data_IF_351570347508
#
_entry.id   IF_351570347508
#
_cell.length_a   1.000
_cell.length_b   1.000
_cell.length_c   1.000
_cell.angle_alpha   90.00
_cell.angle_beta   90.00
_cell.angle_gamma   90.00
#
_symmetry.space_group_name_H-M   'P 1'
#
loop_
_entity.id
_entity.type
_entity.pdbx_description
1 polymer ?
#
# COMPACT_ATOMS: atom_id res chain seq x y z
N UNK A 1 49.77 75.35 26.62
CA UNK A 1 48.28 74.80 25.73
C UNK A 1 47.15 75.35 25.82
N UNK A 2 46.50 75.57 24.60
CA UNK A 2 45.38 76.78 25.09
C UNK A 2 44.50 75.80 24.91
N UNK A 3 43.70 76.14 26.21
CA UNK A 3 42.63 75.29 26.93
C UNK A 3 41.80 75.01 25.31
N UNK A 4 41.76 75.74 24.43
CA UNK A 4 40.77 75.77 23.47
C UNK A 4 40.82 74.17 22.53
N UNK A 5 42.32 73.97 22.58
CA UNK A 5 43.10 72.65 21.59
C UNK A 5 42.54 71.65 22.37
N UNK A 6 42.77 71.48 24.47
CA UNK A 6 42.25 70.28 25.46
C UNK A 6 41.07 69.93 25.39
N UNK A 7 39.82 71.14 25.15
CA UNK A 7 38.29 70.74 24.88
C UNK A 7 38.07 70.16 23.48
N UNK A 8 39.12 70.73 22.41
CA UNK A 8 38.60 69.50 21.13
C UNK A 8 39.15 68.44 21.03
N UNK A 9 40.34 68.46 21.80
CA UNK A 9 40.79 66.77 21.73
C UNK A 9 40.26 65.87 22.68
N UNK A 10 39.27 66.22 23.80
CA UNK A 10 38.39 66.02 24.34
C UNK A 10 37.44 65.59 24.19
N UNK A 11 36.64 65.92 23.41
CA UNK A 11 35.43 65.99 22.44
C UNK A 11 35.54 65.01 21.51
N UNK A 12 36.74 64.63 20.04
CA UNK A 12 37.03 63.98 19.42
C UNK A 12 37.43 62.47 19.94
N UNK A 13 37.88 62.25 21.53
CA UNK A 13 38.35 61.42 22.27
C UNK A 13 36.82 60.81 22.70
N UNK A 14 36.43 61.64 23.17
CA UNK A 14 34.78 60.63 23.40
C UNK A 14 33.85 60.56 22.07
N UNK A 15 33.83 61.48 20.98
CA UNK A 15 33.43 60.94 19.50
C UNK A 15 33.98 60.00 18.87
N UNK A 16 35.57 59.74 19.28
CA UNK A 16 36.44 58.23 19.33
C UNK A 16 35.51 57.06 19.81
N UNK A 17 35.66 57.30 21.39
CA UNK A 17 34.91 56.42 22.36
C UNK A 17 33.54 55.84 21.76
N UNK A 18 32.69 56.75 21.58
CA UNK A 18 31.25 56.45 21.01
C UNK A 18 30.93 56.12 20.02
N UNK A 19 31.79 56.07 18.79
CA UNK A 19 31.94 55.23 17.67
C UNK A 19 32.91 53.63 17.86
N UNK A 20 32.97 53.73 18.66
CA UNK A 20 34.02 52.29 18.98
C UNK A 20 33.33 51.91 19.84
N UNK A 21 32.61 51.98 21.13
CA UNK A 21 31.79 51.35 21.74
C UNK A 21 30.04 51.52 21.78
N UNK A 22 29.59 52.64 20.62
CA UNK A 22 28.62 52.48 20.03
C UNK A 22 27.68 51.18 19.37
N UNK A 23 28.77 50.49 19.15
CA UNK A 23 27.61 49.14 18.45
C UNK A 23 27.55 47.99 19.68
N UNK A 24 28.56 48.31 21.03
CA UNK A 24 27.83 47.33 22.17
C UNK A 24 26.99 47.82 22.94
N UNK A 25 26.42 49.31 22.73
CA UNK A 25 24.93 49.71 23.44
C UNK A 25 23.64 49.00 23.05
N UNK A 26 23.77 48.33 22.25
CA UNK A 26 22.82 47.54 21.46
C UNK A 26 22.84 46.20 20.79
N UNK A 27 21.48 45.10 20.95
CA UNK A 27 22.03 43.47 20.18
C UNK A 27 21.02 43.75 19.51
N UNK A 28 21.07 43.10 18.66
CA UNK A 28 20.04 42.96 17.50
C UNK A 28 19.85 41.34 17.15
N UNK A 29 18.52 40.87 17.52
CA UNK A 29 18.41 39.47 18.12
C UNK A 29 17.77 38.83 16.71
N UNK A 30 17.99 38.29 15.84
CA UNK A 30 17.27 37.84 14.75
C UNK A 30 16.54 36.89 14.95
N UNK A 31 15.43 36.98 13.86
CA UNK A 31 14.13 36.56 14.02
C UNK A 31 14.22 34.67 14.61
N UNK A 32 13.71 34.18 15.35
CA UNK A 32 13.64 33.17 15.80
C UNK A 32 14.87 32.56 16.30
N UNK A 33 15.56 33.75 17.11
CA UNK A 33 16.40 33.34 18.06
C UNK A 33 16.43 34.03 19.26
N UNK A 34 17.10 33.34 20.37
CA UNK A 34 17.21 33.92 21.78
C UNK A 34 18.55 34.34 22.02
N UNK A 35 18.92 35.38 22.67
CA UNK A 35 20.26 35.49 22.85
C UNK A 35 20.32 35.62 24.37
N UNK A 36 21.51 34.87 24.67
CA UNK A 36 21.96 35.03 26.40
C UNK A 36 22.75 35.98 26.43
N UNK A 37 23.12 36.69 27.14
CA UNK A 37 23.98 37.45 27.76
C UNK A 37 24.70 37.05 28.82
N UNK A 38 26.53 36.89 28.72
CA UNK A 38 27.49 36.17 29.80
C UNK A 38 28.22 37.69 30.38
N UNK A 39 28.06 38.07 31.73
CA UNK A 39 29.39 38.82 31.75
C UNK A 39 30.00 38.44 32.90
N UNK A 40 31.30 38.51 32.31
CA UNK A 40 32.29 37.84 32.91
C UNK A 40 32.63 36.29 33.31
N UNK A 41 31.68 35.63 32.16
CA UNK A 41 31.67 34.26 32.63
C UNK A 41 30.42 34.09 33.16
N UNK A 42 29.94 34.91 34.31
CA UNK A 42 28.40 34.75 35.00
C UNK A 42 27.16 34.83 34.14
N UNK A 43 26.35 33.90 33.44
CA UNK A 43 24.95 33.88 32.96
C UNK A 43 23.88 34.62 33.30
N UNK A 44 23.58 35.34 32.54
CA UNK A 44 22.12 36.37 32.96
C UNK A 44 20.93 35.93 33.03
N UNK A 45 19.99 35.40 33.71
CA UNK A 45 18.82 34.79 33.67
C UNK A 45 18.19 35.12 33.04
N UNK A 46 17.84 36.16 31.92
CA UNK A 46 16.80 37.05 31.38
C UNK A 46 17.30 36.71 29.98
N UNK A 47 16.80 36.25 29.25
CA UNK A 47 17.29 35.81 27.59
C UNK A 47 16.26 36.79 27.09
N UNK A 48 17.60 37.71 26.01
CA UNK A 48 16.87 38.68 25.29
C UNK A 48 15.94 38.09 24.00
N UNK A 49 14.62 38.73 23.72
CA UNK A 49 13.86 38.08 22.71
C UNK A 49 14.50 38.90 21.07
N UNK A 50 13.95 38.08 20.08
CA UNK A 50 14.07 38.93 19.04
C UNK A 50 13.89 40.64 18.54
N UNK A 51 14.16 40.69 17.78
CA UNK A 51 14.64 42.35 17.95
C UNK A 51 15.67 42.88 18.40
N UNK A 52 15.45 44.39 18.44
CA UNK A 52 16.48 45.14 18.38
C UNK A 52 16.69 45.55 20.31
N UNK A 53 17.47 45.39 20.95
CA UNK A 53 16.90 45.83 22.72
C UNK A 53 18.36 47.17 22.95
N UNK A 54 17.76 48.30 23.20
CA UNK A 54 18.95 49.13 23.98
C UNK A 54 17.78 49.54 24.96
N UNK A 55 19.16 50.03 25.74
CA UNK A 55 20.43 49.92 26.03
C UNK A 55 20.60 48.64 26.39
N UNK A 56 22.13 48.29 26.58
CA UNK A 56 22.32 46.89 26.67
C UNK A 56 23.92 46.84 27.60
N UNK A 57 24.07 46.28 28.34
CA UNK A 57 25.66 46.78 29.07
C UNK A 57 26.72 46.16 27.89
N UNK A 58 27.66 47.33 27.67
CA UNK A 58 28.55 46.97 26.53
C UNK A 58 29.60 46.28 27.02
N UNK A 59 29.51 45.51 27.87
CA UNK A 59 30.92 44.31 28.74
C UNK A 59 30.13 43.14 28.45
N UNK A 60 28.48 42.78 28.16
CA UNK A 60 27.99 41.69 27.56
C UNK A 60 28.56 41.18 26.56
N UNK A 61 28.48 39.54 26.76
CA UNK A 61 28.75 38.58 25.78
C UNK A 61 27.64 37.70 25.30
N UNK A 62 26.91 37.62 24.47
CA UNK A 62 25.84 37.05 23.73
C UNK A 62 26.07 35.50 23.11
N UNK A 63 25.39 34.96 23.25
CA UNK A 63 25.51 33.63 23.12
C UNK A 63 23.70 33.38 22.36
N UNK A 64 24.01 33.05 21.09
CA UNK A 64 22.52 32.99 19.98
C UNK A 64 22.24 31.58 20.11
N UNK A 65 20.61 31.57 20.59
CA UNK A 65 20.02 30.07 20.70
C UNK A 65 19.00 30.04 19.44
N UNK A 66 18.67 28.84 18.57
CA UNK A 66 17.72 28.78 17.49
C UNK A 66 16.81 28.26 18.11
N UNK A 67 15.57 28.99 18.16
CA UNK A 67 14.40 28.35 18.55
C UNK A 67 13.61 27.97 17.70
N UNK A 68 13.59 27.74 16.68
CA UNK A 68 13.29 27.07 15.33
C UNK A 68 12.89 25.68 15.48
N UNK A 69 12.04 25.12 15.03
CA UNK A 69 11.99 23.50 14.91
C UNK A 69 13.41 23.13 14.22
N UNK A 70 13.83 22.04 14.32
CA UNK A 70 15.01 21.50 14.33
C UNK A 70 14.95 20.03 13.99
N UNK A 71 15.31 19.12 12.90
CA UNK A 71 15.62 17.91 13.07
C UNK A 71 16.90 17.31 13.18
N UNK A 72 17.02 16.34 14.40
CA UNK A 72 18.48 15.40 14.30
C UNK A 72 17.95 14.15 13.82
N UNK A 73 19.20 13.49 13.11
CA UNK A 73 18.83 12.33 12.00
C UNK A 73 20.10 11.22 12.90
N UNK A 74 19.79 10.11 13.48
CA UNK A 74 20.66 9.24 14.53
C UNK A 74 20.59 7.91 13.99
N UNK A 75 21.53 7.55 13.83
CA UNK A 75 21.68 5.76 13.40
C UNK A 75 22.18 5.22 14.60
N UNK A 76 21.42 4.03 15.16
CA UNK A 76 21.28 3.14 16.40
C UNK A 76 21.29 1.71 15.91
N UNK A 77 22.33 0.92 16.60
CA UNK A 77 22.17 -0.25 16.81
C UNK A 77 21.39 -0.85 17.75
N UNK A 78 20.26 -1.72 17.39
CA UNK A 78 19.57 -1.99 18.44
C UNK A 78 19.22 -3.07 18.40
N UNK A 79 19.58 -3.82 19.98
CA UNK A 79 19.42 -5.59 19.25
C UNK A 79 17.64 -5.71 20.13
N UNK A 80 17.55 -6.84 19.60
CA UNK A 80 16.33 -7.77 19.83
C UNK A 80 16.41 -9.09 21.26
N UNK A 81 15.08 -9.30 21.46
CA UNK A 81 15.36 -10.56 22.11
C UNK A 81 16.24 -11.63 21.59
N UNK A 82 15.88 -11.57 19.91
CA UNK A 82 16.42 -13.03 19.79
C UNK A 82 18.52 -12.89 19.38
N UNK A 83 18.96 -11.67 19.75
CA UNK A 83 20.33 -11.41 20.15
C UNK A 83 20.81 -10.70 18.80
N UNK A 84 19.84 -10.17 17.69
CA UNK A 84 20.37 -9.88 16.97
C UNK A 84 20.29 -8.27 16.84
N UNK A 85 21.58 -7.32 16.22
CA UNK A 85 21.17 -5.79 16.36
C UNK A 85 20.98 -5.71 14.54
N UNK A 86 19.77 -4.91 14.83
CA UNK A 86 19.18 -4.05 13.97
C UNK A 86 19.70 -2.60 13.88
N UNK A 87 20.21 -2.13 12.60
CA UNK A 87 20.70 -0.78 12.65
C UNK A 87 19.20 0.21 11.99
N UNK A 88 18.62 1.17 12.83
CA UNK A 88 17.14 1.75 13.14
C UNK A 88 17.48 3.17 12.82
N UNK A 89 17.03 4.08 11.69
CA UNK A 89 17.49 5.36 11.60
C UNK A 89 16.47 6.12 12.22
N UNK A 90 16.41 6.82 13.05
CA UNK A 90 15.57 7.91 13.96
C UNK A 90 15.82 9.28 13.34
N UNK A 91 14.85 10.15 13.37
CA UNK A 91 14.93 11.40 13.41
C UNK A 91 13.80 11.83 14.55
N UNK A 92 14.36 12.56 15.44
CA UNK A 92 13.92 13.72 16.20
C UNK A 92 13.51 15.09 15.86
N UNK A 93 12.30 15.51 15.94
CA UNK A 93 11.69 16.59 15.71
C UNK A 93 11.97 17.69 17.33
N UNK A 94 12.73 19.07 17.28
CA UNK A 94 12.60 19.56 18.66
C UNK A 94 13.06 21.03 18.32
N UNK A 95 12.73 21.58 19.55
CA UNK A 95 12.92 22.86 19.87
C UNK A 95 13.33 23.18 20.83
N UNK A 96 14.33 24.13 21.47
CA UNK A 96 14.52 25.02 22.45
C UNK A 96 13.77 25.82 22.70
N UNK A 97 13.04 26.11 24.35
CA UNK A 97 12.53 27.11 25.26
C UNK A 97 13.46 28.01 24.89
N UNK A 98 12.91 29.27 24.61
CA UNK A 98 13.50 30.40 24.97
C UNK A 98 13.34 30.82 25.90
N UNK A 99 12.80 30.43 26.95
CA UNK A 99 13.08 30.78 28.69
C UNK A 99 14.06 30.05 29.24
N UNK A 100 14.32 29.29 28.85
CA UNK A 100 15.15 28.24 29.82
C UNK A 100 16.53 28.10 28.73
N UNK A 101 16.74 29.02 27.49
CA UNK A 101 18.58 29.52 27.21
C UNK A 101 19.17 29.69 27.90
N UNK A 102 18.91 30.98 28.79
CA UNK A 102 19.88 30.66 30.09
C UNK A 102 20.46 29.65 30.72
N UNK A 103 19.40 28.68 31.05
CA UNK A 103 19.46 27.72 32.36
C UNK A 103 20.92 26.45 31.20
N UNK A 104 20.35 26.09 30.19
CA UNK A 104 20.67 25.68 28.84
C UNK A 104 22.47 25.64 28.52
N UNK A 105 22.65 27.41 28.77
CA UNK A 105 23.97 27.90 28.66
C UNK A 105 24.84 27.63 29.97
N UNK A 106 24.42 27.69 31.08
CA UNK A 106 24.93 27.37 32.27
C UNK A 106 25.18 25.55 32.32
N UNK A 107 24.40 24.84 32.21
CA UNK A 107 24.71 23.65 32.32
C UNK A 107 25.03 22.75 31.41
N UNK A 108 24.93 23.11 29.78
CA UNK A 108 25.01 22.31 29.15
C UNK A 108 26.27 23.33 28.26
N UNK A 109 26.04 24.45 27.97
CA UNK A 109 26.61 25.30 26.65
C UNK A 109 25.80 25.82 25.21
N UNK A 110 26.45 26.01 24.32
CA UNK A 110 26.19 26.24 23.23
C UNK A 110 24.75 24.93 23.00
N UNK A 111 24.42 25.63 21.86
CA UNK A 111 23.32 25.18 21.37
C UNK A 111 23.69 24.03 20.56
N UNK A 112 24.53 23.49 19.89
CA UNK A 112 25.51 22.01 19.57
C UNK A 112 25.96 21.02 20.27
N UNK A 113 26.55 22.15 21.88
CA UNK A 113 26.67 21.36 22.45
C UNK A 113 25.36 20.68 23.54
N UNK A 114 24.40 21.19 23.37
CA UNK A 114 23.22 20.56 24.25
C UNK A 114 22.36 19.15 23.06
N UNK A 115 22.82 19.25 22.11
CA UNK A 115 22.41 18.49 20.61
C UNK A 115 23.41 17.06 21.69
N UNK A 116 24.77 17.71 21.13
CA UNK A 116 25.46 16.70 21.54
C UNK A 116 25.60 15.80 22.94
N UNK A 117 25.14 16.75 23.78
CA UNK A 117 25.79 16.11 24.97
C UNK A 117 24.19 15.61 25.75
N UNK A 118 22.88 16.14 25.43
CA UNK A 118 21.78 15.74 25.98
C UNK A 118 20.94 14.91 25.03
N UNK A 119 20.77 15.72 24.21
CA UNK A 119 19.83 14.83 22.73
C UNK A 119 20.34 13.96 22.17
N UNK A 120 21.35 13.40 21.71
CA UNK A 120 22.12 12.27 21.18
C UNK A 120 22.33 10.97 21.78
N UNK A 121 23.23 11.29 22.78
CA UNK A 121 23.56 9.86 23.64
C UNK A 121 22.12 9.55 24.18
N UNK A 122 20.99 10.40 24.74
CA UNK A 122 19.79 9.92 25.03
C UNK A 122 18.79 9.09 24.40
N UNK A 123 18.64 9.80 23.03
CA UNK A 123 17.93 9.15 21.86
C UNK A 123 19.06 7.78 21.55
N UNK A 124 19.86 7.64 21.80
CA UNK A 124 21.00 6.52 21.38
C UNK A 124 19.98 5.50 22.42
N UNK A 125 20.19 5.69 23.28
CA UNK A 125 19.95 4.92 25.02
C UNK A 125 18.44 4.46 24.79
N UNK A 126 17.56 5.28 24.58
CA UNK A 126 16.57 5.33 24.92
C UNK A 126 15.98 4.03 23.67
N UNK A 127 16.45 4.36 22.06
CA UNK A 127 16.23 3.68 21.10
C UNK A 127 16.72 2.14 20.91
N UNK A 128 17.69 1.74 21.73
CA UNK A 128 18.37 0.64 22.32
C UNK A 128 17.36 -0.08 23.17
N UNK A 129 17.09 1.06 24.65
CA UNK A 129 16.01 0.38 25.50
C UNK A 129 14.87 -0.23 24.84
N UNK A 130 14.19 0.67 24.17
CA UNK A 130 12.87 0.58 23.65
C UNK A 130 13.11 -1.05 22.67
N UNK A 131 13.98 -1.30 21.63
CA UNK A 131 14.17 -1.95 21.65
C UNK A 131 14.25 -3.16 21.48
N UNK A 132 15.16 -3.64 22.94
CA UNK A 132 15.06 -4.71 23.70
C UNK A 132 13.42 -5.26 24.13
N UNK A 133 12.53 -5.05 23.75
CA UNK A 133 11.11 -4.96 23.73
C UNK A 133 10.56 -5.94 22.87
N UNK A 134 10.89 -5.68 21.73
CA UNK A 134 11.11 -6.49 20.29
C UNK A 134 11.38 -8.03 20.23
N UNK A 135 11.08 -9.25 19.98
CA UNK A 135 11.01 -10.09 20.66
C UNK A 135 11.97 -10.91 19.27
N UNK A 136 11.31 -10.55 17.80
CA UNK A 136 12.27 -10.83 16.94
C UNK A 136 12.70 -9.75 15.89
N UNK A 137 13.81 -10.08 15.52
CA UNK A 137 14.78 -8.76 14.73
C UNK A 137 13.66 -8.60 13.23
N UNK A 138 12.99 -9.57 12.62
CA UNK A 138 11.92 -9.43 12.02
C UNK A 138 10.26 -8.69 12.43
N UNK A 139 9.89 -8.51 13.30
CA UNK A 139 8.89 -7.64 14.20
C UNK A 139 8.94 -6.21 13.52
N UNK A 140 10.41 -5.80 14.01
CA UNK A 140 10.75 -4.33 13.96
C UNK A 140 9.97 -3.63 12.58
N UNK A 141 9.80 -4.63 11.26
CA UNK A 141 8.64 -4.21 10.11
C UNK A 141 7.33 -4.49 10.16
N UNK A 142 6.87 -4.50 11.50
CA UNK A 142 5.94 -4.79 11.44
C UNK A 142 5.14 -3.29 11.77
N UNK A 143 4.02 -2.76 11.45
CA UNK A 143 3.60 -1.64 11.47
C UNK A 143 3.40 -1.20 13.10
N UNK A 144 2.27 -2.12 13.54
CA UNK A 144 1.96 -2.05 15.26
C UNK A 144 3.44 -1.85 15.92
N UNK A 145 4.67 -2.62 15.48
CA UNK A 145 5.34 -2.61 15.90
C UNK A 145 6.29 -1.15 16.29
N UNK A 146 6.46 -0.87 15.43
CA UNK A 146 7.04 0.37 14.77
C UNK A 146 6.38 1.43 15.14
N UNK A 147 4.81 1.57 15.38
CA UNK A 147 3.70 2.61 15.81
C UNK A 147 4.09 2.90 17.88
N UNK A 148 4.16 1.15 18.32
CA UNK A 148 4.39 1.33 19.54
C UNK A 148 5.86 1.43 20.06
N UNK A 149 6.75 1.17 19.33
CA UNK A 149 8.42 1.99 19.50
C UNK A 149 8.11 3.43 19.30
N UNK A 150 7.59 3.97 18.54
CA UNK A 150 7.83 5.22 17.97
C UNK A 150 7.35 5.93 19.37
N UNK A 151 6.03 6.31 19.85
CA UNK A 151 5.10 6.49 20.95
C UNK A 151 6.24 6.32 22.20
N UNK A 152 6.33 4.82 22.75
CA UNK A 152 7.62 4.43 23.86
C UNK A 152 8.65 5.48 23.82
N UNK A 153 9.57 5.50 22.45
CA UNK A 153 10.71 6.44 22.22
C UNK A 153 10.42 8.04 22.71
N UNK A 154 8.96 8.47 22.12
CA UNK A 154 8.75 9.83 21.91
C UNK A 154 8.30 10.24 23.47
N UNK A 155 7.83 9.30 24.55
CA UNK A 155 7.61 9.32 25.50
C UNK A 155 8.26 9.38 26.68
N UNK A 156 9.42 8.82 26.30
CA UNK A 156 11.01 8.24 26.87
C UNK A 156 11.58 9.70 27.01
N UNK A 157 11.65 10.13 25.27
CA UNK A 157 12.68 12.00 25.10
C UNK A 157 12.28 12.76 25.69
N UNK A 158 10.59 13.20 25.63
CA UNK A 158 9.82 14.28 25.58
C UNK A 158 9.84 14.29 27.29
N UNK A 159 9.50 13.26 28.44
CA UNK A 159 9.48 13.23 29.98
C UNK A 159 11.37 13.54 30.31
N UNK A 160 12.54 13.30 29.59
CA UNK A 160 13.74 13.79 29.61
C UNK A 160 13.79 15.21 29.32
N UNK A 161 13.66 15.53 27.94
CA UNK A 161 14.11 16.53 27.46
C UNK A 161 13.41 17.87 27.99
N UNK A 162 11.97 17.83 28.45
CA UNK A 162 11.48 18.66 28.36
C UNK A 162 11.43 19.20 30.02
N UNK A 163 12.05 18.47 30.87
CA UNK A 163 12.99 19.32 32.27
C UNK A 163 13.96 20.27 31.78
N UNK A 164 14.57 20.28 31.01
CA UNK A 164 15.57 20.63 30.73
C UNK A 164 15.57 21.51 29.40
N UNK A 165 14.34 22.38 29.20
CA UNK A 165 13.85 23.20 28.73
C UNK A 165 14.39 22.86 26.86
N UNK A 166 14.32 21.29 26.54
CA UNK A 166 14.05 21.26 25.24
C UNK A 166 12.75 20.45 24.73
N UNK A 167 11.97 20.93 24.04
CA UNK A 167 10.60 20.18 23.67
C UNK A 167 10.60 19.52 22.69
N UNK A 168 10.35 17.81 22.56
CA UNK A 168 10.32 16.79 21.71
C UNK A 168 8.95 16.98 21.11
N UNK A 169 8.79 17.14 19.88
CA UNK A 169 7.85 17.38 18.92
C UNK A 169 6.99 16.68 18.34
N UNK A 170 8.54 15.74 17.24
CA UNK A 170 7.98 14.33 17.04
C UNK A 170 9.38 13.09 17.20
N UNK A 171 8.75 11.82 16.85
CA UNK A 171 10.21 11.19 16.30
C UNK A 171 9.45 10.16 15.43
N UNK A 172 10.31 10.36 14.47
CA UNK A 172 10.09 8.97 13.58
C UNK A 172 11.53 8.16 12.84
N UNK A 173 11.03 7.05 12.93
CA UNK A 173 11.36 5.53 12.61
C UNK A 173 11.88 5.96 11.17
N UNK A 174 12.72 6.14 10.54
CA UNK A 174 12.77 6.48 8.59
C UNK A 174 13.09 4.99 8.19
N UNK A 175 14.66 4.19 9.00
CA UNK A 175 15.06 3.52 7.83
C UNK A 175 15.43 2.10 8.90
N UNK A 176 15.13 0.63 9.04
CA UNK A 176 15.35 -0.48 9.82
C UNK A 176 16.07 -1.43 9.15
N UNK A 177 17.49 -1.29 8.76
CA UNK A 177 18.66 -1.67 8.03
C UNK A 177 18.96 -3.10 9.12
N UNK A 178 18.70 -4.10 8.61
CA UNK A 178 18.83 -5.62 9.17
C UNK A 178 20.63 -6.37 8.62
N UNK A 179 20.71 -7.12 9.80
CA UNK A 179 22.40 -7.90 8.63
C UNK A 179 22.03 -8.09 7.69
N UNK A 180 22.62 -8.35 6.86
CA UNK A 180 22.65 -9.61 5.28
C UNK A 180 22.29 -10.63 5.27
N UNK A 181 23.12 -11.37 6.27
CA UNK A 181 22.36 -12.44 6.09
C UNK A 181 20.82 -13.40 6.90
N UNK A 182 20.44 -12.29 7.69
CA UNK A 182 19.47 -12.44 8.02
C UNK A 182 18.37 -11.79 7.08
N UNK A 183 18.13 -11.21 5.99
CA UNK A 183 17.85 -10.33 4.38
C UNK A 183 17.58 -11.23 3.93
N UNK A 184 18.94 -12.47 3.91
CA UNK A 184 18.92 -13.44 2.90
C UNK A 184 18.20 -14.16 3.07
N UNK A 185 17.95 -14.57 4.50
CA UNK A 185 17.17 -15.79 5.15
C UNK A 185 15.41 -15.38 5.57
N UNK A 186 15.09 -14.28 5.48
CA UNK A 186 14.02 -13.75 5.09
C UNK A 186 13.10 -13.74 3.54
N UNK A 187 14.51 -13.71 2.81
CA UNK A 187 14.01 -13.37 0.83
C UNK A 187 13.50 -15.16 0.82
N UNK A 188 14.60 -16.09 1.48
CA UNK A 188 14.54 -17.49 0.72
C UNK A 188 13.55 -18.31 1.79
N UNK A 189 13.03 -17.87 2.52
CA UNK A 189 11.68 -17.98 3.48
C UNK A 189 10.44 -17.62 2.57
N UNK A 190 10.62 -16.57 2.29
CA UNK A 190 9.25 -15.98 1.41
C UNK A 190 9.12 -16.47 0.32
N UNK A 191 10.16 -16.90 -1.13
CA UNK A 191 10.11 -17.48 -2.18
C UNK A 191 9.95 -18.83 -1.72
N UNK A 192 9.99 -19.40 -0.47
CA UNK A 192 10.03 -21.26 -0.21
C UNK A 192 8.08 -20.94 -0.08
N UNK A 193 7.89 -19.98 0.68
CA UNK A 193 6.47 -19.82 1.00
C UNK A 193 5.64 -19.24 -0.28
N UNK A 194 6.20 -18.49 -1.23
CA UNK A 194 5.60 -18.23 -2.37
C UNK A 194 5.67 -19.62 -3.13
N UNK A 195 6.43 -20.38 -3.30
CA UNK A 195 6.30 -21.56 -4.18
C UNK A 195 5.29 -22.31 -3.79
N UNK A 196 5.47 -22.75 -2.43
CA UNK A 196 4.41 -23.47 -1.96
C UNK A 196 3.08 -22.86 -1.89
N UNK A 197 2.78 -21.98 -2.28
CA UNK A 197 1.48 -21.11 -2.39
C UNK A 197 0.90 -21.58 -4.05
N UNK A 198 1.85 -20.99 -4.99
CA UNK A 198 1.93 -21.63 -6.41
C UNK A 198 1.52 -22.89 -6.45
N UNK A 199 2.00 -23.47 -5.73
CA UNK A 199 2.13 -25.11 -5.88
C UNK A 199 0.47 -25.72 -5.62
N UNK A 200 0.01 -25.02 -4.31
CA UNK A 200 -1.70 -25.05 -3.87
C UNK A 200 -2.29 -24.63 -4.85
N UNK A 201 -2.15 -23.69 -5.24
CA UNK A 201 -2.74 -23.28 -6.62
C UNK A 201 -2.97 -23.59 -7.85
N UNK A 202 -1.88 -24.45 -8.48
CA UNK A 202 -1.68 -25.43 -9.30
C UNK A 202 -2.67 -26.59 -9.11
N UNK A 203 -2.49 -27.17 -7.72
CA UNK A 203 -3.13 -28.26 -7.77
C UNK A 203 -4.60 -28.29 -7.42
N UNK A 204 -5.60 -26.64 -7.20
CA UNK A 204 -6.87 -26.56 -6.98
C UNK A 204 -7.03 -26.51 -8.29
N UNK A 205 -6.34 -25.56 -9.00
CA UNK A 205 -6.84 -25.84 -10.70
C UNK A 205 -7.21 -27.18 -11.06
N UNK A 206 -5.76 -27.69 -11.11
CA UNK A 206 -6.06 -29.20 -11.58
C UNK A 206 -7.06 -29.48 -11.00
N UNK A 207 -7.55 -29.74 -10.01
CA UNK A 207 -8.68 -30.31 -8.67
C UNK A 207 -10.09 -29.65 -9.84
N UNK A 208 -9.93 -28.41 -10.20
CA UNK A 208 -10.94 -27.68 -10.56
C UNK A 208 -11.50 -28.16 -11.86
N UNK A 209 -9.95 -28.29 -12.50
CA UNK A 209 -10.04 -28.78 -14.20
C UNK A 209 -10.49 -30.36 -14.38
N UNK A 210 -10.23 -31.24 -13.65
CA UNK A 210 -10.95 -32.86 -13.55
C UNK A 210 -12.17 -32.76 -13.27
N UNK A 211 -12.97 -31.69 -12.38
CA UNK A 211 -13.94 -31.71 -12.04
C UNK A 211 -14.95 -31.22 -12.86
N UNK A 212 -14.49 -30.13 -13.92
CA UNK A 212 -15.39 -29.63 -14.86
C UNK A 212 -15.18 -30.85 -16.10
N UNK A 213 -13.88 -31.58 -16.00
CA UNK A 213 -14.13 -32.67 -17.01
C UNK A 213 -15.11 -33.94 -16.91
N UNK A 214 -15.20 -34.12 -15.56
CA UNK A 214 -16.03 -35.17 -14.97
C UNK A 214 -17.42 -34.68 -15.22
N UNK A 215 -17.47 -33.76 -14.76
CA UNK A 215 -19.05 -33.14 -14.95
C UNK A 215 -19.72 -32.85 -16.24
N UNK A 216 -18.72 -32.48 -17.28
CA UNK A 216 -19.44 -32.40 -18.83
C UNK A 216 -19.15 -33.70 -19.25
N UNK A 217 -18.68 -34.53 -19.08
CA UNK A 217 -18.66 -36.24 -19.08
C UNK A 217 -20.01 -36.82 -18.84
N UNK A 218 -20.49 -36.36 -17.34
CA UNK A 218 -21.66 -36.32 -16.90
C UNK A 218 -22.77 -36.06 -17.60
N UNK A 219 -22.52 -34.35 -18.44
CA UNK A 219 -23.67 -34.14 -19.05
C UNK A 219 -23.84 -34.54 -19.99
N UNK A 220 -23.14 -34.74 -20.55
CA UNK A 220 -22.54 -35.38 -22.12
C UNK A 220 -23.73 -37.43 -22.39
N UNK A 221 -23.29 -38.15 -21.15
CA UNK A 221 -23.78 -38.77 -21.22
C UNK A 221 -25.52 -38.59 -20.79
N UNK A 222 -26.17 -37.80 -19.60
CA UNK A 222 -27.37 -37.63 -19.58
C UNK A 222 -27.77 -36.95 -20.70
N UNK A 223 -27.23 -36.10 -21.52
CA UNK A 223 -27.71 -35.36 -23.24
C UNK A 223 -28.47 -36.85 -23.96
N UNK A 224 -26.88 -37.98 -23.95
CA UNK A 224 -27.45 -38.87 -24.93
C UNK A 224 -28.56 -39.64 -24.34
N UNK A 225 -28.50 -39.96 -22.90
CA UNK A 225 -29.76 -40.90 -22.70
C UNK A 225 -31.24 -40.40 -23.09
N UNK A 226 -31.29 -38.58 -22.45
CA UNK A 226 -32.52 -38.17 -22.89
C UNK A 226 -32.82 -37.93 -24.46
N UNK A 227 -31.71 -37.91 -25.26
CA UNK A 227 -31.63 -38.23 -26.74
C UNK A 227 -32.41 -39.63 -27.24
N UNK A 228 -31.59 -40.91 -26.33
CA UNK A 228 -32.23 -41.60 -26.61
C UNK A 228 -33.90 -42.31 -26.35
N UNK A 229 -33.92 -41.51 -24.84
CA UNK A 229 -36.07 -41.79 -24.37
C UNK A 229 -36.98 -41.01 -25.70
N UNK A 230 -35.96 -39.93 -25.84
CA UNK A 230 -37.01 -39.10 -26.89
C UNK A 230 -37.12 -39.82 -28.47
N UNK A 231 -35.90 -40.46 -28.72
CA UNK A 231 -36.02 -41.47 -29.80
C UNK A 231 -36.93 -42.75 -29.72
N UNK A 232 -36.84 -43.54 -28.47
CA UNK A 232 -38.01 -44.40 -27.94
C UNK A 232 -39.62 -43.35 -27.92
N UNK A 233 -39.63 -42.26 -27.81
CA UNK A 233 -40.90 -42.34 -27.26
C UNK A 233 -41.58 -41.49 -28.59
N UNK A 234 -40.74 -40.84 -29.43
CA UNK A 234 -40.98 -40.78 -30.64
C UNK A 234 -41.27 -42.41 -31.69
N UNK A 235 -40.63 -43.26 -31.84
CA UNK A 235 -40.91 -44.63 -31.77
C UNK A 235 -41.42 -44.91 -31.43
N UNK A 236 -42.69 -44.75 -30.35
CA UNK A 236 -43.53 -45.97 -29.92
C UNK A 236 -44.70 -44.49 -30.26
N UNK A 237 -44.52 -43.05 -30.51
CA UNK A 237 -45.46 -42.73 -30.95
C UNK A 237 -45.97 -42.62 -32.22
N UNK A 238 -44.75 -43.15 -32.88
CA UNK A 238 -44.91 -43.69 -34.46
C UNK A 238 -45.78 -44.70 -34.77
N UNK A 239 -45.41 -45.96 -33.63
CA UNK A 239 -45.80 -47.81 -33.74
C UNK A 239 -47.09 -47.58 -33.48
N UNK A 240 -47.39 -46.33 -32.40
CA UNK A 240 -49.30 -45.96 -32.39
C UNK A 240 -49.94 -45.90 -33.22
N UNK A 241 -49.29 -44.24 -33.94
CA UNK A 241 -50.02 -43.80 -34.91
C UNK A 241 -50.41 -45.03 -36.23
N UNK A 242 -49.18 -46.25 -36.27
CA UNK A 242 -49.33 -46.59 -37.50
C UNK A 242 -50.24 -48.25 -37.38
N UNK A 243 -50.43 -48.62 -35.92
CA UNK A 243 -51.27 -49.09 -35.28
C UNK A 243 -53.36 -48.73 -35.50
N UNK A 244 -53.55 -47.83 -35.05
CA UNK A 244 -54.54 -46.83 -35.30
C UNK A 244 -54.90 -46.42 -36.64
N UNK A 245 -53.99 -46.56 -37.49
CA UNK A 245 -54.34 -46.40 -38.73
C UNK A 245 -54.61 -47.83 -39.62
N UNK A 246 -53.64 -48.65 -39.37
CA UNK A 246 -53.95 -50.09 -39.57
C UNK A 246 -55.30 -50.62 -38.90
N UNK A 247 -55.95 -50.07 -38.15
CA UNK A 247 -56.80 -50.19 -37.41
C UNK A 247 -57.73 -49.76 -38.05
N UNK A 248 -57.47 -48.70 -38.07
CA UNK A 248 -58.89 -47.56 -39.21
C UNK A 248 -58.89 -48.11 -40.65
N UNK A 249 -57.93 -48.53 -40.89
CA UNK A 249 -58.12 -48.99 -42.48
C UNK A 249 -58.47 -50.79 -42.82
N UNK A 250 -58.48 -51.44 -41.97
CA UNK A 250 -59.11 -52.63 -41.79
C UNK A 250 -61.14 -52.32 -41.26
N UNK A 251 -61.09 -51.40 -40.84
CA UNK A 251 -62.53 -51.38 -40.52
C UNK A 251 -63.05 -50.41 -41.87
N UNK A 252 -62.64 -49.96 -42.41
CA UNK A 252 -62.85 -48.89 -43.56
C UNK A 252 -61.83 -48.99 -44.77
N UNK A 253 -62.05 -50.03 -46.32
CA UNK A 253 -61.05 -50.09 -47.21
C UNK A 253 -61.45 -48.85 -47.73
N UNK A 254 -62.11 -48.03 -47.84
CA UNK A 254 -62.56 -46.65 -48.94
C UNK A 254 -61.47 -45.45 -48.29
N UNK A 255 -61.29 -45.92 -47.02
CA UNK A 255 -59.83 -44.63 -46.16
C UNK A 255 -59.05 -45.21 -46.90
N UNK A 256 -58.57 -46.07 -47.36
CA UNK A 256 -57.00 -45.68 -48.44
C UNK A 256 -57.19 -45.17 -49.65
N UNK A 257 -58.28 -45.78 -50.32
CA UNK A 257 -58.56 -44.64 -51.41
C UNK A 257 -58.47 -43.42 -51.46
N UNK A 258 -59.03 -42.59 -50.05
CA UNK A 258 -59.56 -40.90 -49.93
C UNK A 258 -57.90 -40.71 -49.68
N UNK A 259 -57.11 -40.92 -48.63
CA UNK A 259 -55.82 -40.63 -48.72
C UNK A 259 -55.19 -41.15 -50.09
N UNK A 260 -55.19 -42.02 -50.68
CA UNK A 260 -53.98 -42.24 -52.31
C UNK A 260 -54.81 -40.94 -52.65
N UNK A 261 -56.07 -40.57 -52.61
CA UNK A 261 -56.22 -39.29 -53.37
C UNK A 261 -55.71 -37.75 -52.86
N UNK A 262 -55.81 -38.34 -51.37
CA UNK A 262 -55.43 -36.57 -50.77
C UNK A 262 -53.66 -36.75 -51.14
N UNK A 263 -52.76 -37.61 -51.02
CA UNK A 263 -51.27 -37.68 -51.74
C UNK A 263 -51.31 -37.20 -52.63
N UNK A 264 -51.64 -37.98 -53.57
CA UNK A 264 -51.55 -37.54 -54.92
C UNK A 264 -52.33 -35.90 -55.31
N UNK A 265 -53.04 -35.10 -54.67
CA UNK A 265 -53.38 -34.20 -54.71
C UNK A 265 -52.54 -33.13 -54.04
N UNK A 266 -51.80 -33.70 -53.12
CA UNK A 266 -50.45 -32.81 -52.59
C UNK A 266 -49.68 -32.97 -53.54
N UNK A 267 -48.90 -34.24 -54.18
CA UNK A 267 -48.24 -34.39 -55.20
C UNK A 267 -48.21 -33.99 -56.43
N UNK A 268 -50.04 -33.45 -56.91
CA UNK A 268 -50.19 -32.67 -57.81
C UNK A 268 -49.70 -30.90 -57.75
N UNK A 269 -49.93 -30.51 -56.45
CA UNK A 269 -49.34 -28.87 -56.18
C UNK A 269 -48.08 -28.91 -56.14
N UNK A 270 -47.00 -30.15 -56.67
CA UNK A 270 -45.48 -29.40 -56.69
C UNK A 270 -45.36 -29.35 -58.27
N UNK A 271 -45.32 -28.16 -58.85
CA UNK A 271 -44.83 -28.03 -59.95
C UNK A 271 -43.83 -28.74 -60.97
N UNK A 272 -42.85 -29.55 -60.02
CA UNK A 272 -41.69 -30.79 -60.48
C UNK A 272 -41.97 -31.81 -60.76
N UNK A 273 -43.21 -32.27 -60.01
CA UNK A 273 -43.58 -33.78 -60.10
C UNK A 273 -44.26 -34.02 -61.24
N UNK A 274 -43.77 -35.72 -61.75
CA UNK A 274 -44.40 -35.73 -63.17
C UNK A 274 -44.94 -36.89 -62.56
N UNK A 275 -46.23 -37.53 -62.74
CA UNK A 275 -47.02 -38.93 -62.46
C UNK A 275 -47.38 -39.20 -63.58
N UNK A 276 -46.78 -40.64 -63.43
CA UNK A 276 -47.13 -41.70 -64.70
C UNK A 276 -48.03 -42.87 -63.97
N UNK A 277 -49.33 -42.88 -64.64
CA UNK A 277 -50.27 -43.31 -65.09
C UNK A 277 -50.32 -45.15 -65.29
N UNK A 278 -49.59 -46.32 -64.97
CA UNK A 278 -49.26 -47.18 -65.73
C UNK A 278 -50.50 -48.34 -65.31
N UNK A 279 -51.43 -48.87 -66.58
CA UNK A 279 -52.26 -49.51 -66.61
C UNK A 279 -53.28 -49.95 -65.65
N UNK A 280 -54.36 -50.36 -65.67
CA UNK A 280 -55.58 -50.31 -65.27
C UNK A 280 -56.04 -52.15 -63.99
N UNK A 281 -55.01 -52.68 -63.53
CA UNK A 281 -55.60 -53.30 -62.94
C UNK A 281 -55.18 -52.99 -61.22
N UNK A 282 -54.43 -52.49 -60.87
CA UNK A 282 -53.61 -52.50 -59.78
C UNK A 282 -53.59 -50.86 -58.99
N UNK A 283 -54.87 -50.47 -58.04
CA UNK A 283 -55.03 -48.97 -57.50
C UNK A 283 -54.01 -48.96 -56.57
N UNK A 284 -52.68 -49.08 -56.27
CA UNK A 284 -52.14 -48.50 -55.45
C UNK A 284 -50.84 -48.27 -56.64
N UNK A 285 -50.45 -46.61 -56.40
CA UNK A 285 -49.06 -46.19 -56.73
C UNK A 285 -47.99 -46.63 -56.39
N UNK A 286 -47.06 -47.34 -56.99
CA UNK A 286 -45.60 -47.71 -56.61
C UNK A 286 -45.08 -46.14 -56.24
N UNK A 287 -44.37 -45.97 -55.20
CA UNK A 287 -43.48 -44.86 -55.41
C UNK A 287 -42.36 -45.01 -55.80
N UNK A 288 -42.17 -44.33 -56.85
CA UNK A 288 -40.99 -44.37 -57.88
C UNK A 288 -39.98 -43.60 -56.91
N UNK A 289 -39.35 -43.64 -56.31
CA UNK A 289 -38.05 -43.29 -56.06
C UNK A 289 -37.19 -42.81 -56.85
N UNK A 290 -36.99 -41.15 -56.91
CA UNK A 290 -36.38 -40.21 -57.16
C UNK A 290 -35.08 -40.95 -57.23
N UNK A 291 -34.43 -41.33 -58.54
CA UNK A 291 -32.97 -41.79 -58.34
C UNK A 291 -32.73 -40.27 -58.59
N UNK A 292 -31.79 -39.39 -57.98
CA UNK A 292 -31.08 -37.99 -58.50
C UNK A 292 -30.16 -38.49 -59.33
N UNK A 293 -29.91 -37.75 -60.26
CA UNK A 293 -28.83 -37.80 -61.64
C UNK A 293 -27.58 -37.58 -60.74
N UNK A 294 -26.59 -38.76 -60.95
CA UNK A 294 -25.08 -38.26 -60.69
C UNK A 294 -24.69 -38.08 -61.79
N UNK A 295 -23.73 -36.64 -61.16
CA UNK A 295 -23.07 -35.73 -62.16
C UNK A 295 -23.13 -34.70 -62.48
N UNK A 296 -23.36 -33.46 -61.82
CA UNK A 296 -22.12 -32.41 -62.20
C UNK A 296 -21.17 -31.95 -60.92
N UNK A 297 -19.87 -31.76 -61.57
CA UNK A 297 -18.96 -30.88 -60.60
C UNK A 297 -19.15 -30.18 -59.26
#
# INVERSE_FOLDING_TARGET
>A
MNKQSASLTILVAILAAVVLFGSRFFVSVPAGHVAVATLFGEVQDRPYQEGLTIPVNPLFNFTFYDIREKELKESAGVPSQDQLTTTIDVSIKFRINGSDAARILQETGTFEDAIRVQIQPKLRSVVREQGKSVVRAEDFFLQETQENLQTAIFDSMSSYLTPRGITCLDILIRDINLPSFITRAIESKKEREQEVEKQKAELERFRTEQQQKIAAAQAERDAADLEAQQRRVLADAQAYEITKLNDAISKNPAYVQLQALEALKEISKDKSSKIYFLNGESPAPLPLMNMGDPLTK
#
